data_IF_074377710711
#
_entry.id   IF_074377710711
#
_cell.length_a   1.000
_cell.length_b   1.000
_cell.length_c   1.000
_cell.angle_alpha   90.00
_cell.angle_beta   90.00
_cell.angle_gamma   90.00
#
_symmetry.space_group_name_H-M   'P 1'
#
loop_
_entity.id
_entity.type
_entity.pdbx_description
1 polymer ?
#
# COMPACT_ATOMS: atom_id res chain seq x y z
N UNK A 1 24.50 2.78 -7.13
CA UNK A 1 22.81 3.15 -7.13
C UNK A 1 22.40 1.54 -7.26
N UNK A 2 21.43 1.21 -5.79
CA UNK A 2 20.96 0.18 -5.77
C UNK A 2 19.48 -0.08 -6.37
N UNK A 3 19.71 -1.14 -7.44
CA UNK A 3 18.35 -0.99 -8.32
C UNK A 3 17.11 -0.13 -6.96
N UNK A 4 16.11 0.23 -6.99
CA UNK A 4 14.95 0.03 -6.44
C UNK A 4 14.07 -0.38 -7.08
N UNK A 5 13.41 -1.63 -6.12
CA UNK A 5 12.85 -2.72 -6.24
C UNK A 5 11.53 -2.78 -7.21
N UNK A 6 10.96 -1.38 -7.02
CA UNK A 6 9.63 -0.78 -8.44
C UNK A 6 10.22 -0.16 -9.49
N UNK A 7 11.41 -0.16 -9.68
CA UNK A 7 11.96 0.14 -11.00
C UNK A 7 12.26 -0.85 -11.47
N UNK A 8 12.00 -2.39 -11.16
CA UNK A 8 12.13 -3.30 -12.03
C UNK A 8 10.95 -4.15 -11.96
N UNK A 9 9.91 -3.81 -11.30
CA UNK A 9 8.51 -4.53 -10.87
C UNK A 9 7.97 -5.08 -12.48
N UNK A 10 7.76 -5.95 -12.41
CA UNK A 10 7.14 -6.35 -14.08
C UNK A 10 5.35 -6.06 -13.07
N UNK A 11 4.29 -6.23 -12.17
CA UNK A 11 3.50 -6.00 -11.53
C UNK A 11 3.48 -4.99 -10.26
N UNK A 12 2.44 -4.02 -10.96
CA UNK A 12 1.81 -3.09 -11.23
C UNK A 12 1.27 -2.99 -9.82
N UNK A 13 0.34 -4.15 -10.24
CA UNK A 13 -1.22 -4.33 -9.03
C UNK A 13 -0.67 -4.54 -7.84
N UNK A 14 0.35 -5.55 -7.71
CA UNK A 14 1.08 -6.47 -6.61
C UNK A 14 1.63 -5.65 -5.62
N UNK A 15 2.00 -4.71 -6.32
CA UNK A 15 2.97 -3.36 -5.56
C UNK A 15 1.80 -2.23 -4.67
N UNK A 16 1.05 -1.60 -5.71
CA UNK A 16 0.38 -1.29 -5.40
C UNK A 16 -0.38 -1.77 -4.44
N UNK A 17 -1.44 -3.17 -4.07
CA UNK A 17 -1.45 -3.73 -3.13
C UNK A 17 -0.66 -4.01 -2.04
N UNK A 18 0.29 -4.26 -2.05
CA UNK A 18 1.57 -4.53 -0.76
C UNK A 18 1.91 -3.12 -0.13
N UNK A 19 1.76 -2.03 -0.82
CA UNK A 19 1.65 -0.67 -0.12
C UNK A 19 0.64 -0.39 0.69
N UNK A 20 -0.38 -0.52 -0.06
CA UNK A 20 -1.71 -0.56 0.59
C UNK A 20 -1.49 -1.17 2.14
N UNK A 21 -1.56 -2.59 2.09
CA UNK A 21 -1.67 -2.96 3.31
C UNK A 21 -1.17 -3.35 4.32
N UNK A 22 1.18 -2.56 3.69
CA UNK A 22 2.04 -2.14 4.69
C UNK A 22 1.55 -0.57 5.44
N UNK A 23 0.75 0.20 4.27
CA UNK A 23 0.44 1.49 5.03
C UNK A 23 -0.92 1.35 5.91
N UNK A 24 -1.71 0.42 5.66
CA UNK A 24 -2.69 0.05 6.66
C UNK A 24 -2.33 -0.50 8.18
N UNK A 25 -1.42 -1.61 7.94
CA UNK A 25 -0.82 -2.03 9.01
C UNK A 25 0.09 -0.96 10.16
N UNK A 26 0.30 -0.41 9.41
CA UNK A 26 1.80 0.65 10.15
C UNK A 26 0.62 1.50 11.04
N UNK A 27 -0.75 2.10 10.05
CA UNK A 27 -1.42 2.74 11.07
C UNK A 27 -2.34 2.35 12.16
N UNK A 28 -2.48 0.92 11.88
CA UNK A 28 -3.63 0.03 12.88
C UNK A 28 -2.53 -0.30 13.59
N UNK A 29 -1.74 -0.59 14.03
CA UNK A 29 -0.55 -0.85 14.78
C UNK A 29 -0.29 0.69 16.03
N UNK A 30 -0.90 1.85 15.46
CA UNK A 30 -1.03 2.68 16.12
C UNK A 30 -2.71 3.04 16.42
N UNK A 31 -3.62 2.07 16.34
CA UNK A 31 -4.88 2.17 16.88
C UNK A 31 -5.07 1.14 18.19
N UNK A 32 -5.76 0.90 19.18
CA UNK A 32 -6.47 0.27 20.12
C UNK A 32 -6.63 -1.09 19.57
N UNK A 33 -7.06 -1.54 17.99
CA UNK A 33 -7.46 -2.67 17.32
C UNK A 33 -6.63 -3.21 16.09
N UNK A 34 -6.82 -4.61 16.42
CA UNK A 34 -5.54 -4.89 15.27
C UNK A 34 -6.17 -5.64 14.12
N UNK A 35 -7.26 -4.69 13.69
CA UNK A 35 -7.44 -5.01 12.42
C UNK A 35 -6.91 -5.38 11.32
N UNK A 36 -7.02 -6.86 10.84
CA UNK A 36 -6.07 -7.12 9.62
C UNK A 36 -6.57 -6.70 8.30
N UNK A 37 -5.66 -6.42 7.30
CA UNK A 37 -6.22 -5.65 6.13
C UNK A 37 -7.40 -6.25 5.25
N UNK A 38 -7.01 -7.76 5.32
CA UNK A 38 -8.46 -8.43 4.86
C UNK A 38 -10.01 -7.53 5.43
N UNK A 39 -9.97 -7.45 6.79
CA UNK A 39 -11.06 -6.78 7.05
C UNK A 39 -11.06 -5.39 7.54
N UNK A 40 -10.51 -4.74 7.18
CA UNK A 40 -10.53 -3.11 6.99
C UNK A 40 -11.57 -2.89 6.69
N UNK A 41 -12.48 -3.39 5.74
CA UNK A 41 -13.88 -3.26 5.16
C UNK A 41 -13.54 -2.25 4.09
N UNK A 42 -14.36 -2.70 2.91
CA UNK A 42 -14.48 -1.92 1.57
C UNK A 42 -13.98 -0.16 1.19
N UNK A 43 -14.58 0.70 2.34
CA UNK A 43 -13.91 2.01 2.23
C UNK A 43 -12.77 2.28 2.82
N UNK A 44 -12.18 1.45 3.95
CA UNK A 44 -10.45 1.56 4.22
C UNK A 44 -9.94 0.93 3.07
N UNK A 45 -10.19 -0.21 2.42
CA UNK A 45 -9.48 -0.79 1.33
C UNK A 45 -9.17 -0.44 0.22
N UNK A 46 -10.25 0.71 0.00
CA UNK A 46 -10.54 2.00 -1.41
C UNK A 46 -9.26 2.69 -0.73
N UNK A 47 -9.54 3.72 -0.11
CA UNK A 47 -8.55 4.57 0.69
C UNK A 47 -7.14 4.69 0.35
N UNK A 48 -7.02 2.96 1.03
CA UNK A 48 -5.16 2.92 0.89
C UNK A 48 -5.05 2.22 -0.40
N UNK A 49 -5.78 2.11 -1.00
CA UNK A 49 -5.19 1.40 -2.71
C UNK A 49 -4.85 2.39 -3.44
N UNK A 50 -5.96 3.68 -3.27
CA UNK A 50 -5.91 4.91 -3.89
C UNK A 50 -4.43 5.72 -3.96
N UNK A 51 -4.36 6.02 -1.98
CA UNK A 51 -3.01 6.16 -1.75
C UNK A 51 -1.43 5.53 -2.20
N UNK A 52 -1.63 4.39 -2.28
CA UNK A 52 -0.81 3.31 -3.29
C UNK A 52 -0.83 4.07 -4.33
N UNK A 53 -1.17 4.33 -4.96
CA UNK A 53 -1.59 4.57 -6.45
C UNK A 53 -0.76 6.07 -6.55
N UNK A 54 -1.30 6.85 -5.72
CA UNK A 54 -0.53 8.12 -6.03
C UNK A 54 0.67 8.28 -5.00
N UNK A 55 1.49 7.24 -4.57
CA UNK A 55 2.66 6.97 -4.25
C UNK A 55 3.58 6.14 -4.85
N UNK A 56 3.29 5.23 -6.02
CA UNK A 56 3.57 4.76 -7.05
C UNK A 56 3.93 6.00 -8.35
N UNK A 57 3.02 6.45 -8.34
CA UNK A 57 2.72 7.73 -9.66
C UNK A 57 4.04 8.72 -9.25
N UNK A 58 4.61 9.00 -7.98
CA UNK A 58 5.26 10.02 -7.63
C UNK A 58 6.49 9.69 -7.82
N UNK A 59 6.95 8.17 -7.32
CA UNK A 59 7.65 7.50 -7.62
C UNK A 59 8.44 7.31 -9.05
N UNK A 60 7.49 7.35 -9.91
CA UNK A 60 7.67 7.06 -11.64
C UNK A 60 8.39 8.21 -12.27
N UNK A 61 7.89 9.38 -11.53
CA UNK A 61 7.81 10.61 -12.05
C UNK A 61 9.63 11.69 -11.53
#
# INVERSE_FOLDING_TARGET
MARCRLCTSNDEDAVIEHLAEYTWNARVERMAEDVPWSEAGATWQALFREYAVSVVQALKG
#
